data_IF_314717154410
#
_entry.id   IF_314717154410
#
_cell.length_a   1.000
_cell.length_b   1.000
_cell.length_c   1.000
_cell.angle_alpha   90.00
_cell.angle_beta   90.00
_cell.angle_gamma   90.00
#
_symmetry.space_group_name_H-M   'P 1'
#
loop_
_entity.id
_entity.type
_entity.pdbx_description
1 polymer ?
#
# COMPACT_ATOMS: atom_id res chain seq x y z
N UNK A 1 -8.31 10.22 5.06
CA UNK A 1 -8.05 8.86 4.80
C UNK A 1 -6.53 8.90 5.02
N UNK A 2 -5.96 8.89 6.22
CA UNK A 2 -4.53 8.81 6.21
C UNK A 2 -3.87 7.46 5.71
N UNK A 3 -2.85 7.22 5.18
CA UNK A 3 -1.92 5.60 5.09
C UNK A 3 -2.10 4.90 5.68
N UNK A 4 -2.32 5.30 7.08
CA UNK A 4 -2.02 4.24 8.16
C UNK A 4 -3.72 3.73 8.15
N UNK A 5 -4.63 4.58 8.39
CA UNK A 5 -6.08 4.15 8.20
C UNK A 5 -6.27 3.00 6.91
N UNK A 6 -5.81 3.28 5.45
CA UNK A 6 -5.84 2.41 4.32
C UNK A 6 -5.02 1.26 4.66
N UNK A 7 -4.09 1.08 5.54
CA UNK A 7 -3.82 -0.06 5.71
C UNK A 7 -4.10 -0.93 6.34
N UNK A 8 -4.91 -0.68 7.34
CA UNK A 8 -5.35 -1.16 8.17
C UNK A 8 -6.72 -1.85 7.56
N UNK A 9 -7.27 -1.07 6.68
CA UNK A 9 -8.62 -1.63 5.98
C UNK A 9 -8.36 -2.39 4.89
N UNK A 10 -7.01 -2.49 4.65
CA UNK A 10 -6.48 -3.63 3.64
C UNK A 10 -6.07 -4.57 3.91
N UNK A 11 -5.55 -4.94 4.84
CA UNK A 11 -5.27 -5.87 5.62
C UNK A 11 -5.90 -6.37 6.16
N UNK A 12 -7.11 -5.82 7.05
CA UNK A 12 -8.55 -6.68 7.65
C UNK A 12 -9.21 -6.79 5.99
N UNK A 13 -9.04 -6.79 5.40
CA UNK A 13 -9.81 -7.26 3.82
C UNK A 13 -8.80 -8.12 3.49
N UNK A 14 -7.92 -8.19 2.92
CA UNK A 14 -6.76 -9.27 2.82
C UNK A 14 -6.60 -10.44 3.63
N UNK A 15 -7.23 -10.43 4.84
CA UNK A 15 -6.91 -11.86 5.83
C UNK A 15 -8.84 -12.66 5.50
N UNK A 16 -9.75 -11.68 4.94
CA UNK A 16 -11.01 -12.61 3.93
C UNK A 16 -11.01 -13.09 2.90
N UNK A 17 -9.79 -12.74 2.37
CA UNK A 17 -9.88 -13.56 0.92
C UNK A 17 -8.87 -14.60 1.08
N UNK A 18 -9.46 -15.77 0.41
CA UNK A 18 -9.04 -17.21 0.42
C UNK A 18 -7.92 -17.34 -0.02
N UNK A 19 -7.54 -16.00 -1.39
CA UNK A 19 -6.79 -15.87 -2.31
C UNK A 19 -5.41 -15.74 -1.53
N UNK A 20 -5.63 -14.79 -0.24
CA UNK A 20 -4.45 -14.54 0.36
C UNK A 20 -3.69 -15.67 1.51
N UNK A 21 -4.36 -16.96 1.71
CA UNK A 21 -3.57 -17.97 2.16
C UNK A 21 -2.92 -18.97 1.43
N UNK A 22 -2.29 -19.02 0.25
CA UNK A 22 -1.82 -19.93 -0.49
C UNK A 22 -0.07 -18.91 -1.17
N UNK A 23 -0.01 -18.04 -1.02
CA UNK A 23 1.03 -17.27 -1.59
C UNK A 23 0.67 -16.51 -2.44
N UNK A 24 0.69 -15.02 -1.74
CA UNK A 24 0.70 -13.73 -1.89
C UNK A 24 1.58 -13.59 -3.01
N UNK A 25 0.94 -13.54 -4.77
CA UNK A 25 2.15 -12.18 -5.56
C UNK A 25 1.79 -10.91 -4.66
N UNK A 26 3.19 -10.79 -4.37
CA UNK A 26 3.23 -9.41 -3.45
C UNK A 26 3.07 -8.22 -4.33
N UNK A 27 3.68 -7.88 -5.14
CA UNK A 27 3.13 -7.32 -6.80
C UNK A 27 2.46 -7.15 -6.48
N UNK A 28 1.46 -8.20 -6.79
CA UNK A 28 -0.49 -7.95 -6.88
C UNK A 28 -0.67 -7.05 -6.22
N UNK A 29 -0.45 -7.99 -4.61
CA UNK A 29 -0.86 -6.64 -3.27
C UNK A 29 -0.46 -5.44 -3.49
N UNK A 30 0.86 -5.05 -3.85
CA UNK A 30 1.36 -3.38 -4.22
C UNK A 30 0.43 -2.83 -5.11
N UNK A 31 0.65 -3.49 -6.54
CA UNK A 31 -0.41 -2.89 -7.47
C UNK A 31 -1.90 -2.65 -6.94
N UNK A 32 -2.53 -3.34 -6.53
CA UNK A 32 -3.65 -3.23 -5.84
C UNK A 32 -3.77 -2.03 -4.99
N UNK A 33 -3.04 -1.89 -3.84
CA UNK A 33 -2.42 -0.92 -3.02
C UNK A 33 -2.43 1.04 -3.84
N UNK A 34 -1.67 0.08 -4.64
CA UNK A 34 -1.06 1.37 -4.97
C UNK A 34 -2.38 2.34 -5.70
N UNK A 35 -3.39 1.17 -6.61
CA UNK A 35 -4.43 2.16 -7.28
C UNK A 35 -5.13 2.42 -6.13
N UNK A 36 -5.34 1.80 -4.86
CA UNK A 36 -6.59 2.72 -4.15
C UNK A 36 -5.67 3.68 -3.41
N UNK A 37 -4.31 4.38 -3.88
CA UNK A 37 -3.81 5.39 -3.14
C UNK A 37 -4.37 6.95 -3.35
N UNK A 38 -3.93 8.05 -2.78
CA UNK A 38 -4.35 9.32 -3.39
C UNK A 38 -3.26 9.36 -4.48
N UNK A 39 -3.64 10.29 -5.96
CA UNK A 39 -3.11 10.64 -6.92
C UNK A 39 -1.49 11.06 -6.61
N UNK A 40 -1.37 11.96 -5.29
CA UNK A 40 -0.20 12.67 -4.90
C UNK A 40 1.07 11.60 -4.58
N UNK A 41 -0.28 10.46 -3.32
CA UNK A 41 1.09 9.56 -2.95
C UNK A 41 1.47 8.37 -4.33
N UNK A 42 0.40 8.35 -5.30
CA UNK A 42 1.07 7.20 -6.31
C UNK A 42 2.08 7.56 -7.38
N UNK A 43 2.02 9.18 -7.66
CA UNK A 43 2.97 9.73 -8.04
C UNK A 43 4.60 9.30 -7.46
N UNK A 44 4.16 9.49 -6.33
CA UNK A 44 5.73 9.10 -5.48
C UNK A 44 6.26 7.84 -5.11
N UNK A 45 4.95 6.96 -5.25
CA UNK A 45 5.09 5.73 -4.81
C UNK A 45 5.92 4.96 -6.04
N UNK A 46 4.48 4.86 -7.09
CA UNK A 46 4.60 4.04 -8.49
C UNK A 46 6.09 3.90 -9.24
N UNK A 47 6.89 5.22 -9.40
CA UNK A 47 7.97 5.47 -9.46
C UNK A 47 9.26 4.81 -9.00
N UNK A 48 9.12 4.22 -8.01
CA UNK A 48 9.77 3.66 -6.86
C UNK A 48 9.68 2.10 -7.23
N UNK A 49 8.93 1.41 -7.95
CA UNK A 49 8.91 0.02 -8.68
C UNK A 49 8.62 -0.67 -7.21
N UNK A 50 8.06 -0.37 -6.15
CA UNK A 50 8.34 -1.22 -4.65
C UNK A 50 7.91 -2.43 -5.12
N UNK A 51 7.86 -3.82 -5.06
CA UNK A 51 7.72 -5.15 -4.62
C UNK A 51 7.14 -5.64 -3.94
N UNK A 52 7.47 -5.27 -2.61
CA UNK A 52 7.23 -5.77 -1.14
C UNK A 52 6.46 -4.70 -0.67
N UNK A 53 5.42 -5.72 -0.37
CA UNK A 53 3.98 -4.11 0.76
C UNK A 53 4.46 -4.12 1.45
N UNK A 54 5.50 -4.28 2.67
CA UNK A 54 5.72 -3.62 3.93
C UNK A 54 6.35 -2.38 3.30
N UNK A 55 7.75 -2.62 2.14
CA UNK A 55 8.50 -1.49 2.04
C UNK A 55 7.06 -0.35 1.13
N UNK A 56 6.16 -0.46 0.26
CA UNK A 56 5.26 0.50 0.12
C UNK A 56 4.66 1.09 1.07
N UNK A 57 4.21 0.27 2.18
CA UNK A 57 3.50 1.24 3.01
C UNK A 57 4.26 1.72 4.27
N UNK A 58 5.86 1.58 3.81
CA UNK A 58 6.00 2.75 5.37
C UNK A 58 6.79 3.73 4.19
N UNK A 59 6.86 3.54 3.07
CA UNK A 59 7.87 4.67 2.15
C UNK A 59 5.70 5.70 2.06
N UNK A 60 4.95 5.31 1.89
CA UNK A 60 3.41 6.14 1.55
C UNK A 60 3.44 6.84 3.04
N UNK A 61 3.65 6.05 4.26
CA UNK A 61 3.83 6.86 5.76
C UNK A 61 4.69 7.83 5.50
N UNK A 62 5.68 7.55 5.25
CA UNK A 62 7.15 8.96 5.31
C UNK A 62 6.68 9.67 4.58
N UNK A 63 6.15 9.79 3.59
CA UNK A 63 5.83 10.66 2.55
C UNK A 63 4.72 11.36 2.83
N UNK A 64 3.70 10.50 3.85
CA UNK A 64 2.51 11.20 4.21
C UNK A 64 2.74 12.25 5.55
N UNK A 65 3.88 11.38 6.32
CA UNK A 65 4.28 12.43 7.12
C UNK A 65 5.22 13.42 7.07
N UNK A 66 6.03 13.71 5.78
CA UNK A 66 6.62 14.72 5.46
C UNK A 66 5.63 16.14 4.58
N UNK A 67 4.94 15.07 4.00
CA UNK A 67 3.23 16.30 3.71
C UNK A 67 2.73 16.98 4.93
N UNK A 68 2.89 15.95 5.52
CA UNK A 68 1.66 17.16 6.74
C UNK A 68 2.64 17.92 7.69
N UNK A 69 3.78 18.05 7.50
CA UNK A 69 4.58 19.11 8.23
C UNK A 69 4.66 19.90 7.19
#
# INVERSE_FOLDING_TARGET
>A
MNVEAYVKKFESLSRFFRFFRDGIDEIYMCHRFQGGLRYELQDAVVPLGIRHFQVLVEKCQEIEDMRSK
#
